data_IF_492620627409
#
_entry.id   IF_492620627409
#
_cell.length_a   1.000
_cell.length_b   1.000
_cell.length_c   1.000
_cell.angle_alpha   90.00
_cell.angle_beta   90.00
_cell.angle_gamma   90.00
#
_symmetry.space_group_name_H-M   'P 1'
#
loop_
_entity.id
_entity.type
_entity.pdbx_description
1 polymer ?
#
# COMPACT_ATOMS: atom_id res chain seq x y z
N UNK A 1 -18.37 -7.55 -14.90
CA UNK A 1 -17.78 -5.96 -14.88
C UNK A 1 -18.48 -5.09 -15.16
N UNK A 2 -17.95 -3.43 -15.53
CA UNK A 2 -18.61 -2.52 -15.76
C UNK A 2 -17.89 -1.40 -16.29
N UNK A 3 -18.00 -0.22 -17.01
CA UNK A 3 -17.07 0.83 -16.98
C UNK A 3 -16.69 1.48 -15.96
N UNK A 4 -15.71 1.73 -15.86
CA UNK A 4 -14.99 2.78 -14.88
C UNK A 4 -14.17 3.76 -15.51
N UNK A 5 -14.16 4.82 -14.84
CA UNK A 5 -13.09 5.81 -15.41
C UNK A 5 -11.85 5.77 -14.42
N UNK A 6 -10.67 6.51 -15.43
CA UNK A 6 -9.18 6.31 -14.10
C UNK A 6 -9.57 7.00 -12.91
N UNK A 7 -10.21 8.04 -12.34
CA UNK A 7 -10.61 9.02 -11.46
C UNK A 7 -11.16 7.75 -10.19
N UNK A 8 -12.20 7.16 -11.10
CA UNK A 8 -12.83 6.14 -10.03
C UNK A 8 -12.21 5.06 -9.56
N UNK A 9 -11.07 4.60 -10.41
CA UNK A 9 -10.81 3.12 -9.84
C UNK A 9 -9.53 4.13 -9.06
N UNK A 10 -8.67 5.21 -9.05
CA UNK A 10 -7.22 6.00 -8.49
C UNK A 10 -7.88 5.74 -6.85
N UNK A 11 -9.46 6.61 -7.03
CA UNK A 11 -10.11 6.97 -5.72
C UNK A 11 -10.60 5.63 -4.92
N UNK A 12 -10.65 4.61 -5.80
CA UNK A 12 -10.89 2.83 -5.21
C UNK A 12 -9.78 2.75 -4.63
N UNK A 13 -8.60 2.61 -5.33
CA UNK A 13 -7.31 2.36 -4.64
C UNK A 13 -6.27 3.21 -3.12
N UNK A 14 -6.79 4.44 -3.58
CA UNK A 14 -6.72 5.30 -2.31
C UNK A 14 -7.53 5.02 -1.21
N UNK A 15 -8.98 4.20 -1.57
CA UNK A 15 -9.66 4.45 -0.10
C UNK A 15 -9.41 2.77 0.60
N UNK A 16 -8.34 1.83 0.19
CA UNK A 16 -7.93 0.59 0.64
C UNK A 16 -6.79 0.78 1.28
N UNK A 17 -6.94 0.22 2.59
CA UNK A 17 -5.55 0.10 3.30
C UNK A 17 -4.62 -0.52 2.94
N UNK A 18 -3.44 -0.41 2.91
CA UNK A 18 -1.95 -0.83 2.34
C UNK A 18 -1.75 -0.86 1.00
N UNK A 19 -2.71 0.47 0.36
CA UNK A 19 -2.68 0.21 -1.00
C UNK A 19 -1.59 1.76 -1.03
N UNK A 20 -0.35 2.12 -1.31
CA UNK A 20 -0.01 3.45 -1.82
C UNK A 20 0.31 3.74 -3.12
N UNK A 21 -0.45 5.21 -3.36
CA UNK A 21 -0.37 5.67 -4.72
C UNK A 21 1.49 6.22 -5.21
N UNK A 22 1.64 5.76 -5.79
CA UNK A 22 3.02 6.62 -6.42
C UNK A 22 2.98 7.03 -7.66
N UNK A 23 3.96 8.17 -7.05
CA UNK A 23 4.04 9.23 -8.82
C UNK A 23 5.78 8.60 -9.21
N UNK A 24 5.71 7.52 -10.81
CA UNK A 24 6.79 7.41 -11.62
C UNK A 24 7.40 8.71 -11.68
N UNK A 25 6.97 9.87 -11.98
CA UNK A 25 8.30 10.84 -12.44
C UNK A 25 8.32 12.09 -11.15
N UNK A 26 8.16 10.96 -9.81
CA UNK A 26 8.91 11.75 -8.26
C UNK A 26 10.21 11.18 -8.42
N UNK A 27 11.10 10.26 -9.09
CA UNK A 27 11.89 9.79 -8.94
C UNK A 27 11.74 8.27 -8.78
N UNK A 28 10.57 7.98 -8.09
CA UNK A 28 10.55 6.23 -7.61
C UNK A 28 10.12 5.50 -9.13
N UNK A 29 10.85 5.61 -9.73
CA UNK A 29 10.43 4.59 -10.92
C UNK A 29 10.90 2.61 -10.91
N UNK A 30 11.36 2.63 -9.55
CA UNK A 30 11.93 1.55 -9.41
C UNK A 30 12.07 0.81 -8.25
N UNK A 31 11.88 -0.58 -7.48
CA UNK A 31 12.01 -1.11 -6.24
C UNK A 31 12.97 -0.22 -5.27
N UNK A 32 14.04 0.06 -5.99
CA UNK A 32 15.42 0.54 -5.12
C UNK A 32 15.13 1.62 -4.61
N UNK A 33 14.55 2.41 -5.33
CA UNK A 33 14.00 3.61 -5.48
C UNK A 33 12.98 3.91 -4.16
N UNK A 34 12.26 3.40 -4.14
CA UNK A 34 11.10 3.07 -3.54
C UNK A 34 11.82 2.68 -1.88
N UNK A 35 12.31 1.38 -1.98
CA UNK A 35 13.40 1.28 -0.93
C UNK A 35 14.59 1.72 0.03
N UNK A 36 14.88 2.74 -1.03
CA UNK A 36 15.86 4.28 -0.53
C UNK A 36 14.88 5.63 0.11
N UNK A 37 13.92 5.44 -0.54
CA UNK A 37 13.06 6.34 0.15
C UNK A 37 11.96 6.08 1.36
N UNK A 38 12.01 4.68 1.95
CA UNK A 38 11.60 3.81 3.02
C UNK A 38 12.32 4.25 3.88
N UNK A 39 13.93 3.79 3.49
CA UNK A 39 15.04 4.13 4.62
C UNK A 39 15.15 5.96 4.91
N UNK A 40 14.75 6.79 4.12
CA UNK A 40 14.90 7.91 4.10
C UNK A 40 13.83 8.44 5.37
N UNK A 41 12.50 8.01 5.32
CA UNK A 41 11.47 7.93 6.07
C UNK A 41 11.72 6.68 7.55
N UNK A 42 12.66 6.19 7.62
CA UNK A 42 13.47 5.92 8.80
C UNK A 42 12.45 4.45 9.35
N UNK A 43 11.71 3.96 8.10
CA UNK A 43 11.40 2.77 8.85
C UNK A 43 12.07 1.27 8.50
N UNK A 44 12.09 0.62 9.58
CA UNK A 44 12.71 -1.03 10.14
C UNK A 44 13.52 -1.27 8.63
N UNK A 45 14.60 -1.86 7.98
CA UNK A 45 14.82 -2.49 7.02
C UNK A 45 14.32 -1.97 5.85
N UNK A 46 14.21 -0.74 5.61
CA UNK A 46 13.70 -0.01 4.49
C UNK A 46 12.35 -0.89 3.97
N UNK A 47 12.08 -1.44 5.27
CA UNK A 47 10.71 -2.39 4.95
C UNK A 47 8.95 -0.99 4.01
N UNK A 48 8.93 -1.88 3.18
CA UNK A 48 7.55 -0.83 2.19
C UNK A 48 6.21 -2.14 2.53
N UNK A 49 5.58 -2.22 3.36
CA UNK A 49 4.38 -2.94 4.27
C UNK A 49 3.26 -2.74 2.94
N UNK A 50 2.88 -1.80 2.14
CA UNK A 50 1.85 -1.20 1.22
C UNK A 50 2.27 -1.85 0.07
N UNK A 51 1.14 -2.26 -0.72
CA UNK A 51 1.67 -2.48 -2.28
C UNK A 51 1.30 -1.00 -2.83
N UNK A 52 2.70 -0.90 -3.42
CA UNK A 52 3.18 0.91 -4.05
C UNK A 52 2.56 0.56 -5.57
N UNK A 53 1.70 1.19 -6.05
CA UNK A 53 1.10 1.48 -7.61
C UNK A 53 1.40 2.74 -8.03
N UNK A 54 2.11 2.79 -9.16
CA UNK A 54 2.03 3.87 -10.10
C UNK A 54 0.79 4.16 -10.86
N UNK A 55 0.56 5.23 -10.12
CA UNK A 55 -1.14 6.13 -10.39
C UNK A 55 -0.95 7.10 -11.70
N UNK A 56 0.36 7.43 -12.34
CA UNK A 56 0.79 7.89 -13.50
C UNK A 56 0.48 7.08 -14.36
N UNK A 57 1.12 5.91 -14.41
CA UNK A 57 0.87 4.87 -15.71
C UNK A 57 -0.22 3.95 -15.98
N UNK A 58 -1.13 4.26 -14.77
CA UNK A 58 -2.31 2.87 -14.86
C UNK A 58 -3.35 3.71 -15.71
N UNK A 59 -3.84 2.81 -16.55
CA UNK A 59 -4.55 3.30 -17.54
C UNK A 59 -5.95 2.13 -17.78
N UNK A 60 -7.14 2.80 -17.86
CA UNK A 60 -8.79 2.45 -18.41
C UNK A 60 -9.40 2.63 -19.31
N UNK A 61 -9.75 1.65 -20.30
CA UNK A 61 -10.35 1.65 -21.68
C UNK A 61 -11.42 0.52 -21.26
N UNK A 62 -12.44 1.16 -21.17
CA UNK A 62 -13.70 0.58 -21.15
C UNK A 62 -13.61 -0.23 -20.07
N UNK A 63 -13.90 -1.64 -20.10
CA UNK A 63 -14.03 -2.74 -19.00
C UNK A 63 -12.53 -2.77 -18.44
N UNK A 64 -11.39 -2.64 -19.02
CA UNK A 64 -10.18 -2.99 -19.33
C UNK A 64 -9.19 -2.20 -18.00
N UNK A 65 -8.63 -2.47 -17.26
CA UNK A 65 -7.79 -1.78 -16.10
C UNK A 65 -6.50 -2.57 -16.34
N UNK A 66 -5.39 -1.61 -16.51
CA UNK A 66 -3.93 -1.77 -16.80
C UNK A 66 -3.18 -0.90 -16.14
N UNK A 67 -2.46 -1.82 -15.03
CA UNK A 67 -1.77 -1.32 -13.73
C UNK A 67 -0.47 -1.53 -13.73
N UNK A 68 0.67 -1.18 -13.15
CA UNK A 68 1.72 -1.62 -12.54
C UNK A 68 1.86 -1.34 -11.24
N UNK A 69 2.20 -2.51 -10.06
CA UNK A 69 2.78 -2.28 -8.47
C UNK A 69 3.99 -3.00 -8.29
N UNK A 70 4.38 -2.82 -7.50
CA UNK A 70 5.85 -3.40 -6.81
C UNK A 70 5.30 -3.58 -5.15
N UNK A 71 5.71 -4.73 -4.93
CA UNK A 71 5.97 -5.87 -3.29
C UNK A 71 7.20 -5.91 -3.59
N UNK A 72 7.34 -5.22 -1.87
CA UNK A 72 8.23 -5.73 -1.01
C UNK A 72 8.09 -7.12 -0.68
N UNK A 73 8.72 -8.11 -1.24
CA UNK A 73 8.37 -9.37 -0.70
C UNK A 73 8.73 -9.64 0.51
N UNK A 74 9.61 -8.93 1.23
CA UNK A 74 10.30 -9.38 2.63
C UNK A 74 9.64 -8.81 4.05
N UNK A 75 8.58 -7.85 3.01
CA UNK A 75 8.33 -6.61 4.49
C UNK A 75 6.34 -7.33 3.92
N UNK A 76 5.59 -7.58 3.34
CA UNK A 76 4.09 -7.32 2.80
C UNK A 76 3.60 -8.08 3.68
N UNK A 77 4.18 -9.28 4.06
CA UNK A 77 3.57 -10.37 4.95
C UNK A 77 3.29 -9.66 6.30
N UNK A 78 4.06 -8.97 6.68
CA UNK A 78 4.41 -8.49 8.02
C UNK A 78 3.01 -8.11 8.84
N UNK A 79 2.61 -7.03 8.40
CA UNK A 79 1.23 -6.49 8.64
C UNK A 79 -0.08 -7.85 8.99
N UNK A 80 0.18 -8.21 7.79
CA UNK A 80 -0.82 -9.48 7.81
C UNK A 80 -0.35 -10.53 8.99
N UNK A 81 0.11 -11.02 9.05
CA UNK A 81 0.79 -12.03 10.28
C UNK A 81 0.39 -11.27 11.45
N UNK A 82 0.54 -10.31 11.70
CA UNK A 82 -0.13 -9.19 13.29
C UNK A 82 -1.29 -9.56 13.31
N UNK A 83 -2.15 -9.28 12.29
CA UNK A 83 -3.88 -9.23 11.96
C UNK A 83 -3.84 -10.70 12.06
N UNK A 84 -3.96 -11.62 11.59
CA UNK A 84 -3.92 -12.80 12.13
C UNK A 84 -3.71 -13.52 13.35
N UNK A 85 -2.46 -12.93 14.09
CA UNK A 85 -2.12 -13.69 15.35
C UNK A 85 -3.63 -12.82 16.16
N UNK A 86 -4.26 -11.52 16.19
CA UNK A 86 -5.39 -10.67 16.87
C UNK A 86 -6.73 -11.88 16.72
N UNK A 87 -6.91 -12.18 15.27
CA UNK A 87 -7.96 -13.11 15.01
C UNK A 87 -8.29 -14.62 15.44
N UNK A 88 -6.87 -15.11 15.29
CA UNK A 88 -6.76 -16.08 15.93
C UNK A 88 -6.90 -16.32 17.44
N UNK A 89 -6.41 -15.16 18.17
CA UNK A 89 -5.83 -15.60 19.57
C UNK A 89 -7.45 -14.99 20.25
N UNK A 90 -8.15 -14.72 19.28
CA UNK A 90 -9.86 -13.85 19.64
C UNK A 90 -9.51 -12.46 20.92
N UNK A 91 -8.40 -12.33 20.28
CA UNK A 91 -7.81 -10.91 21.50
C UNK A 91 -8.64 -9.35 20.49
N UNK A 92 -8.53 -9.71 19.40
CA UNK A 92 -9.31 -8.55 18.43
C UNK A 92 -10.84 -9.52 17.63
N UNK A 93 -11.72 -9.10 17.85
CA UNK A 93 -12.75 -9.64 17.04
C UNK A 93 -13.14 -8.42 15.57
N UNK A 94 -13.13 -7.24 15.74
CA UNK A 94 -13.25 -6.51 14.52
C UNK A 94 -12.47 -6.59 13.85
N UNK A 95 -12.10 -6.65 12.83
CA UNK A 95 -11.18 -6.82 11.17
C UNK A 95 -10.25 -5.06 11.13
N UNK A 96 -11.28 -4.20 10.97
CA UNK A 96 -11.02 -3.05 11.37
C UNK A 96 -10.37 -2.03 11.95
N UNK A 97 -10.61 -2.97 13.41
CA UNK A 97 -9.99 -2.69 14.43
C UNK A 97 -7.99 -3.18 14.73
N UNK A 98 -8.33 -4.18 14.61
CA UNK A 98 -6.77 -4.69 14.46
C UNK A 98 -5.81 -3.96 13.34
N UNK A 99 -6.56 -3.97 12.01
CA UNK A 99 -5.64 -3.41 10.93
C UNK A 99 -5.44 -2.46 11.13
N UNK A 100 -6.19 -0.89 12.05
CA UNK A 100 -5.82 0.01 12.21
C UNK A 100 -5.02 0.22 13.40
N UNK A 101 -4.77 -0.36 14.23
CA UNK A 101 -3.62 -0.96 15.35
C UNK A 101 -2.42 -1.55 14.46
N UNK A 102 -2.69 -2.64 13.47
CA UNK A 102 -1.38 -2.82 12.95
C UNK A 102 -0.79 -1.69 12.24
N UNK A 103 -1.42 -1.08 11.36
CA UNK A 103 -0.74 0.04 10.40
C UNK A 103 -0.54 1.62 11.21
N UNK A 104 -1.16 1.21 12.50
CA UNK A 104 -0.55 2.75 13.14
C UNK A 104 0.76 2.28 14.17
N UNK A 105 1.05 0.99 14.30
CA UNK A 105 2.17 1.01 14.97
C UNK A 105 3.29 0.51 13.82
N UNK A 106 2.81 0.28 12.84
CA UNK A 106 3.99 -0.11 11.84
C UNK A 106 4.27 1.52 10.92
N UNK A 107 3.69 2.90 10.97
CA UNK A 107 3.50 4.03 10.26
C UNK A 107 3.09 3.79 8.69
N UNK A 108 2.00 2.76 8.66
CA UNK A 108 1.17 2.44 7.65
C UNK A 108 0.30 3.59 7.13
N UNK A 109 0.35 3.70 6.19
CA UNK A 109 -0.71 5.23 5.63
C UNK A 109 -0.21 6.77 6.65
N UNK A 110 0.49 6.97 7.26
CA UNK A 110 0.77 8.38 8.00
C UNK A 110 0.81 8.90 7.00
N UNK A 111 0.10 10.41 7.46
CA UNK A 111 0.91 11.63 6.48
C UNK A 111 2.07 11.73 6.16
N UNK A 112 2.75 11.92 7.18
CA UNK A 112 4.35 12.15 6.93
C UNK A 112 5.28 11.09 5.90
N UNK A 113 4.34 9.93 5.31
CA UNK A 113 5.05 9.51 4.00
C UNK A 113 4.89 10.35 2.61
N UNK A 114 5.73 11.27 2.47
CA UNK A 114 5.48 12.25 1.31
C UNK A 114 6.94 11.48 -0.19
N UNK A 115 5.99 10.49 -0.70
CA UNK A 115 6.16 10.07 -1.61
C UNK A 115 5.57 10.73 -3.02
#
# INVERSE_FOLDING_TARGET
>A
TRPATKEEVLDAFAASPRILLIDGDSGLSALNSVKEAMAMEGRPNADLYEVALWSNILAVDGTELCYNYMVDNQAIVIPETIDAIRALASSEEQPEVSMRLTNKTLGIGSDELRL
#
